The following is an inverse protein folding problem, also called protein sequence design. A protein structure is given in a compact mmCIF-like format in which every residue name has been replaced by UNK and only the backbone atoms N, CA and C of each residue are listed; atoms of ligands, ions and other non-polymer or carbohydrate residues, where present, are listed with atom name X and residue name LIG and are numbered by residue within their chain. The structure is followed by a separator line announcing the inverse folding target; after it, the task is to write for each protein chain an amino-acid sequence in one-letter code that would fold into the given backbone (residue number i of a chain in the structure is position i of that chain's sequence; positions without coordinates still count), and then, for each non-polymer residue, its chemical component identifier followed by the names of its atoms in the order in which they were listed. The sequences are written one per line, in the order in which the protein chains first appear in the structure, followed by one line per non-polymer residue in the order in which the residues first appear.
data_IF_845153692539
#
_entry.id   IF_845153692539
#
_cell.length_a   1.000
_cell.length_b   1.000
_cell.length_c   1.000
_cell.angle_alpha   90.00
_cell.angle_beta   90.00
_cell.angle_gamma   90.00
#
_symmetry.space_group_name_H-M   'P 1'
#
loop_
_entity.id
_entity.type
_entity.pdbx_description
1 polymer ?
#
# COMPACT_ATOMS: atom_id res chain seq x y z
N UNK A 1 -18.75 -14.89 -14.05
CA UNK A 1 -18.82 -14.44 -13.15
C UNK A 1 -17.99 -13.24 -12.74
N UNK A 2 -18.02 -11.86 -12.12
CA UNK A 2 -17.96 -10.78 -11.60
C UNK A 2 -17.27 -10.83 -10.17
N UNK A 3 -15.78 -10.83 -10.11
CA UNK A 3 -15.03 -10.47 -9.27
C UNK A 3 -14.51 -9.05 -8.89
N UNK A 4 -14.99 -9.21 -7.46
CA UNK A 4 -14.58 -7.29 -7.07
C UNK A 4 -13.68 -7.39 -6.23
N UNK A 5 -12.20 -6.60 -6.27
CA UNK A 5 -11.21 -7.07 -4.91
C UNK A 5 -10.63 -5.72 -4.77
N UNK A 6 -10.94 -5.41 -3.15
CA UNK A 6 -10.76 -4.17 -2.34
C UNK A 6 -9.21 -4.60 -1.66
N UNK A 7 -8.16 -3.71 -2.50
CA UNK A 7 -6.88 -3.29 -1.96
C UNK A 7 -6.35 -4.57 -2.47
N UNK A 8 -5.35 -3.83 -3.15
CA UNK A 8 -4.19 -4.49 -4.28
C UNK A 8 -2.26 -5.12 -4.08
N UNK A 9 -2.37 -4.60 -2.78
CA UNK A 9 -0.38 -4.95 -2.20
C UNK A 9 -0.90 -6.58 -2.21
N UNK A 10 -0.76 -7.30 -0.60
CA UNK A 10 -0.35 -8.59 -0.59
C UNK A 10 -1.87 -9.29 -0.56
N UNK A 11 -2.95 -9.19 0.28
CA UNK A 11 -4.04 -10.29 -0.03
C UNK A 11 -4.50 -10.46 -1.06
N UNK A 12 -5.08 -9.10 -1.47
CA UNK A 12 -6.25 -8.68 -3.25
C UNK A 12 -5.43 -9.39 -4.37
N UNK A 13 -4.03 -8.87 -4.01
CA UNK A 13 -2.74 -9.34 -5.42
C UNK A 13 -2.82 -11.10 -5.52
N UNK A 14 -2.83 -11.94 -4.30
CA UNK A 14 -2.47 -13.21 -4.74
C UNK A 14 -4.08 -13.52 -4.50
N UNK A 15 -4.82 -12.89 -4.11
CA UNK A 15 -6.31 -13.86 -3.97
C UNK A 15 -6.87 -13.70 -5.77
N UNK A 16 -6.26 -12.04 -6.29
CA UNK A 16 -6.83 -11.92 -7.79
C UNK A 16 -6.21 -13.33 -8.63
N UNK A 17 -4.99 -13.42 -8.73
CA UNK A 17 -3.78 -14.54 -8.95
C UNK A 17 -4.52 -15.69 -8.96
N UNK A 18 -4.71 -16.65 -7.66
CA UNK A 18 -5.89 -17.58 -7.25
C UNK A 18 -6.75 -17.54 -8.14
N UNK A 19 -7.50 -17.05 -8.16
CA UNK A 19 -9.02 -17.15 -8.76
C UNK A 19 -9.13 -16.63 -10.23
N UNK A 20 -8.27 -16.26 -10.91
CA UNK A 20 -8.07 -16.45 -12.07
C UNK A 20 -7.29 -17.74 -12.58
N UNK A 21 -6.52 -18.77 -11.92
CA UNK A 21 -6.63 -19.90 -12.01
C UNK A 21 -7.31 -20.96 -12.00
N UNK A 22 -8.86 -20.50 -11.33
CA UNK A 22 -9.53 -21.71 -10.95
C UNK A 22 -10.78 -21.25 -11.51
N UNK A 23 -10.64 -20.18 -11.97
CA UNK A 23 -11.74 -19.67 -13.11
C UNK A 23 -11.07 -18.71 -14.17
N UNK A 24 -10.71 -19.27 -15.52
CA UNK A 24 -10.42 -18.68 -16.73
C UNK A 24 -11.09 -17.51 -17.10
N UNK A 25 -12.43 -17.82 -17.31
CA UNK A 25 -13.58 -16.84 -17.61
C UNK A 25 -14.26 -15.66 -16.59
N UNK A 26 -13.61 -15.51 -15.48
CA UNK A 26 -14.50 -14.83 -14.37
C UNK A 26 -13.49 -13.27 -15.07
N UNK A 27 -14.52 -12.89 -14.36
CA UNK A 27 -14.32 -11.00 -14.67
C UNK A 27 -13.90 -10.39 -13.62
N UNK A 28 -12.23 -10.04 -13.56
CA UNK A 28 -11.72 -9.51 -12.06
C UNK A 28 -11.44 -8.27 -12.25
N UNK A 29 -12.37 -7.36 -10.88
CA UNK A 29 -11.83 -6.18 -11.43
C UNK A 29 -11.20 -5.71 -9.71
N UNK A 30 -9.58 -4.88 -9.70
CA UNK A 30 -9.54 -4.86 -8.37
C UNK A 30 -8.85 -3.03 -8.19
N UNK A 31 -9.51 -2.77 -6.94
CA UNK A 31 -8.99 -1.64 -6.45
C UNK A 31 -8.51 -1.31 -5.74
N UNK A 32 -7.36 -0.63 -5.88
CA UNK A 32 -6.32 -0.01 -4.61
C UNK A 32 -6.13 1.17 -4.94
N UNK A 33 -6.13 1.91 -3.19
CA UNK A 33 -6.43 3.26 -3.17
C UNK A 33 -5.32 3.77 -3.38
N UNK A 34 -4.33 3.43 -3.24
CA UNK A 34 -2.45 3.98 -3.28
C UNK A 34 -2.56 3.65 -4.83
N UNK A 35 -1.33 4.45 -5.22
CA UNK A 35 -0.93 4.32 -6.28
C UNK A 35 -0.13 3.13 -6.93
N UNK A 36 0.39 2.00 -5.87
CA UNK A 36 0.71 0.45 -6.04
C UNK A 36 0.25 -0.64 -5.76
N UNK A 37 0.64 -1.56 -6.49
CA UNK A 37 0.02 -2.68 -6.30
C UNK A 37 0.94 -3.64 -6.07
N UNK A 38 0.99 -4.77 -5.85
CA UNK A 38 1.94 -5.72 -5.48
C UNK A 38 2.99 -5.50 -5.31
N UNK A 39 3.66 -4.68 -3.76
CA UNK A 39 4.90 -4.15 -3.45
C UNK A 39 5.22 -5.00 -2.43
N UNK A 40 6.95 -5.11 -2.35
CA UNK A 40 7.09 -5.38 -0.92
C UNK A 40 7.21 -5.01 0.34
N UNK A 41 6.54 -4.92 0.64
CA UNK A 41 6.03 -4.52 2.52
C UNK A 41 6.91 -4.42 3.13
N UNK A 42 7.54 -5.44 3.24
CA UNK A 42 8.74 -5.65 3.97
C UNK A 42 9.86 -5.13 3.66
N UNK A 43 10.52 -4.57 2.37
CA UNK A 43 11.03 -4.24 1.97
C UNK A 43 11.81 -2.27 2.22
N UNK A 44 10.32 -1.87 2.76
CA UNK A 44 10.15 -0.42 2.85
C UNK A 44 11.12 0.05 3.77
N UNK A 45 11.29 -0.43 5.25
CA UNK A 45 12.57 -0.06 6.18
C UNK A 45 13.94 -0.29 5.21
N UNK A 46 13.83 -1.45 4.55
CA UNK A 46 15.54 -1.36 4.04
C UNK A 46 15.74 -0.96 2.67
N UNK A 47 14.81 -0.24 2.10
CA UNK A 47 14.99 1.05 0.68
C UNK A 47 15.60 2.18 1.70
N UNK A 48 14.44 2.58 2.52
CA UNK A 48 14.92 3.90 3.72
C UNK A 48 16.53 3.49 3.67
N UNK A 49 16.64 2.46 4.43
CA UNK A 49 18.54 2.04 4.85
C UNK A 49 19.46 2.01 3.96
N UNK A 50 18.66 2.11 2.74
CA UNK A 50 19.80 1.97 1.39
C UNK A 50 20.46 0.58 1.40
N UNK A 51 19.88 -0.38 1.78
CA UNK A 51 19.87 -1.90 1.41
C UNK A 51 19.42 -1.78 0.06
N UNK A 52 18.07 -2.06 -0.03
CA UNK A 52 17.74 -1.45 -1.32
C UNK A 52 18.02 -0.23 -1.91
N UNK A 53 18.89 -0.50 -2.78
CA UNK A 53 19.36 1.04 -3.30
C UNK A 53 18.60 1.81 -4.72
N UNK A 54 18.25 0.74 -5.48
CA UNK A 54 16.92 1.09 -6.45
C UNK A 54 15.64 0.98 -6.07
N UNK A 55 14.70 2.14 -6.08
CA UNK A 55 13.28 2.32 -5.69
C UNK A 55 12.38 1.21 -6.21
N UNK A 56 12.54 0.92 -7.86
CA UNK A 56 11.54 -0.02 -8.46
C UNK A 56 11.75 -1.79 -8.02
N UNK A 57 13.13 -1.69 -7.57
CA UNK A 57 13.02 -3.26 -7.30
C UNK A 57 12.14 -3.20 -5.41
N UNK A 58 10.96 -2.59 -5.20
CA UNK A 58 9.88 -2.75 -4.50
C UNK A 58 8.80 -3.03 -5.06
N UNK A 59 8.58 -3.03 -6.45
CA UNK A 59 7.68 -3.31 -7.14
C UNK A 59 7.68 -4.85 -8.04
N UNK A 60 6.65 -5.30 -7.31
CA UNK A 60 6.80 -6.92 -7.81
C UNK A 60 5.63 -7.21 -8.99
N UNK A 61 4.92 -6.37 -9.36
CA UNK A 61 3.90 -6.57 -10.45
C UNK A 61 3.57 -4.50 -10.38
N UNK A 62 3.41 -4.31 -11.58
CA UNK A 62 2.26 -3.19 -12.14
C UNK A 62 0.99 -3.49 -12.63
N UNK A 63 0.06 -2.64 -12.78
CA UNK A 63 -1.04 -2.88 -13.27
C UNK A 63 -1.15 -3.67 -14.47
N UNK A 64 -0.27 -2.69 -15.37
CA UNK A 64 0.01 -3.50 -16.78
C UNK A 64 0.23 -4.59 -16.75
N UNK A 65 1.64 -4.79 -15.80
CA UNK A 65 2.33 -6.35 -16.02
C UNK A 65 1.08 -7.69 -15.50
N UNK A 66 0.51 -6.42 -14.45
CA UNK A 66 -0.73 -7.96 -13.66
C UNK A 66 -1.71 -7.81 -14.74
N UNK A 67 -2.72 -6.99 -15.48
CA UNK A 67 -3.31 -7.51 -16.57
C UNK A 67 -2.53 -8.56 -17.41
N UNK A 68 -1.69 -8.29 -17.93
CA UNK A 68 -0.82 -8.98 -19.24
C UNK A 68 -0.63 -10.64 -18.65
N UNK A 69 -0.59 -10.67 -17.18
CA UNK A 69 -0.68 -12.28 -16.88
C UNK A 69 -1.30 -12.82 -16.12
N UNK A 70 -2.29 -11.89 -15.78
CA UNK A 70 -3.21 -12.22 -14.94
C UNK A 70 -5.05 -12.23 -15.60
N UNK A 71 -4.80 -11.09 -16.46
CA UNK A 71 -6.61 -10.63 -17.19
C UNK A 71 -6.94 -9.89 -15.81
N UNK A 72 -6.77 -9.30 -14.75
CA UNK A 72 -7.11 -8.58 -14.14
C UNK A 72 -7.36 -7.21 -14.11
N UNK A 73 -8.50 -6.46 -14.42
CA UNK A 73 -8.53 -5.16 -14.16
C UNK A 73 -7.87 -4.71 -13.13
N UNK A 74 -7.22 -3.70 -13.00
CA UNK A 74 -6.33 -3.28 -11.71
C UNK A 74 -6.89 -1.35 -12.14
N UNK A 75 -7.75 -0.69 -11.02
CA UNK A 75 -7.96 0.57 -10.96
C UNK A 75 -6.97 0.81 -9.66
N UNK A 76 -5.64 1.56 -9.89
CA UNK A 76 -5.34 2.48 -9.06
C UNK A 76 -6.26 3.69 -8.77
N UNK A 77 -5.54 4.33 -7.25
CA UNK A 77 -6.20 5.71 -7.01
C UNK A 77 -7.75 5.75 -7.40
N UNK A 78 -8.22 4.02 -6.84
CA UNK A 78 -9.86 4.24 -6.71
C UNK A 78 -9.98 3.70 -5.57
N UNK A 79 -10.83 4.58 -4.66
CA UNK A 79 -11.32 4.08 -3.43
C UNK A 79 -12.49 3.66 -2.87
N UNK A 80 -12.66 2.44 -2.74
CA UNK A 80 -14.04 2.21 -2.56
C UNK A 80 -14.23 2.62 -1.16
N UNK A 81 -15.58 3.23 -1.07
CA UNK A 81 -16.20 4.32 -0.50
C UNK A 81 -17.14 3.52 0.82
N UNK A 82 -18.23 3.06 -0.02
CA UNK A 82 -19.35 1.88 0.78
C UNK A 82 -19.65 0.76 -0.35
N UNK A 83 -19.87 -0.16 0.68
CA UNK A 83 -20.84 -1.45 -0.08
C UNK A 83 -21.99 -1.54 0.24
N UNK A 84 -22.83 -1.83 -0.81
CA UNK A 84 -23.84 -2.72 -0.80
C UNK A 84 -24.14 -3.80 -1.10
N UNK A 85 -24.26 -4.94 0.01
CA UNK A 85 -24.63 -5.88 0.39
C UNK A 85 -25.64 -6.75 -0.57
N UNK A 86 -26.67 -5.75 -0.40
CA UNK A 86 -28.05 -6.26 -0.76
C UNK A 86 -28.40 -6.20 -2.64
N UNK A 87 -27.55 -4.94 -2.44
CA UNK A 87 -27.52 -4.77 -4.14
C UNK A 87 -26.12 -5.52 -4.89
N UNK A 88 -25.53 -5.81 -3.96
CA UNK A 88 -24.29 -6.49 -4.73
C UNK A 88 -23.33 -5.12 -5.36
N UNK A 89 -23.19 -3.85 -4.38
CA UNK A 89 -22.52 -3.10 -5.55
C UNK A 89 -21.65 -2.81 -4.26
N UNK A 90 -20.68 -1.93 -5.16
CA UNK A 90 -19.42 -1.00 -4.53
C UNK A 90 -19.37 0.22 -4.87
N UNK A 91 -19.35 1.37 -4.21
CA UNK A 91 -19.41 2.67 -4.66
C UNK A 91 -18.22 3.39 -4.52
N UNK A 92 -17.30 3.82 -5.63
CA UNK A 92 -15.76 3.95 -5.89
C UNK A 92 -15.68 5.29 -6.19
N UNK A 93 -14.68 5.71 -5.54
CA UNK A 93 -14.15 7.18 -6.14
C UNK A 93 -13.06 6.81 -6.43
N UNK A 94 -13.01 7.58 -7.62
CA UNK A 94 -11.73 7.65 -8.72
C UNK A 94 -11.07 9.33 -7.75
N UNK A 95 -9.49 8.76 -7.00
CA UNK A 95 -8.88 9.95 -6.63
C UNK A 95 -8.45 10.99 -7.45
N UNK A 96 -7.96 10.50 -8.90
CA UNK A 96 -7.43 11.44 -9.84
C UNK A 96 -8.45 12.35 -10.59
N UNK A 97 -10.45 12.31 -10.90
CA UNK A 97 -10.51 12.78 -11.35
C UNK A 97 -11.70 13.47 -10.39
N UNK A 98 -11.89 12.96 -9.13
CA UNK A 98 -13.05 13.13 -7.90
C UNK A 98 -14.23 12.83 -8.16
N UNK A 99 -14.48 11.97 -9.60
CA UNK A 99 -15.77 11.30 -9.69
C UNK A 99 -16.18 9.80 -8.83
N UNK A 100 -17.57 9.67 -8.37
CA UNK A 100 -17.95 8.46 -7.87
C UNK A 100 -18.43 7.73 -8.84
N UNK A 101 -18.40 6.66 -8.72
CA UNK A 101 -19.56 5.12 -9.46
C UNK A 101 -19.70 4.43 -8.92
N UNK A 102 -20.22 3.64 -9.44
CA UNK A 102 -21.09 2.10 -8.50
C UNK A 102 -20.24 0.62 -9.98
N UNK A 103 -20.23 -0.12 -8.73
CA UNK A 103 -19.21 -1.29 -9.52
C UNK A 103 -19.90 -2.32 -9.16
N UNK A 104 -20.50 -3.20 -9.82
CA UNK A 104 -21.67 -4.50 -9.92
C UNK A 104 -20.76 -5.61 -9.24
N UNK A 105 -21.64 -6.54 -8.61
CA UNK A 105 -19.92 -7.55 -8.13
C UNK A 105 -21.23 -8.96 -8.14
N UNK A 106 -20.18 -10.37 -7.94
CA UNK A 106 -21.20 -11.78 -7.82
C UNK A 106 -20.24 -11.92 -6.44
N UNK A 107 -19.32 -11.45 -6.34
CA UNK A 107 -18.51 -11.87 -5.30
C UNK A 107 -17.60 -10.65 -5.01
N UNK A 108 -17.82 -10.49 -3.47
CA UNK A 108 -16.60 -9.30 -3.37
C UNK A 108 -15.31 -10.06 -2.46
N UNK A 109 -13.96 -9.94 -2.67
CA UNK A 109 -13.62 -9.69 -1.28
C UNK A 109 -12.56 -8.68 -1.10
N UNK A 110 -12.65 -8.14 0.20
CA UNK A 110 -12.14 -7.61 1.44
C UNK A 110 -10.30 -7.62 1.70
N UNK A 111 -9.46 -6.75 1.20
CA UNK A 111 -8.41 -7.03 1.80
C UNK A 111 -7.97 -5.54 1.75
N UNK A 112 -8.25 -4.46 2.39
CA UNK A 112 -8.11 -3.09 2.95
C UNK A 112 -6.56 -2.72 3.52
N UNK A 113 -6.24 -3.68 4.12
CA UNK A 113 -4.86 -3.48 5.17
C UNK A 113 -5.29 -2.78 5.92
N UNK A 114 -4.64 -2.30 6.94
CA UNK A 114 -4.37 -1.46 7.91
C UNK A 114 -3.87 -0.07 7.91
N UNK A 115 -4.59 0.94 8.59
CA UNK A 115 -3.67 2.40 8.91
C UNK A 115 -2.72 2.59 10.55
N UNK A 116 -2.08 3.32 10.11
CA UNK A 116 -1.47 3.51 11.43
C UNK A 116 -2.17 3.99 12.77
N UNK A 117 -2.03 3.91 13.96
CA UNK A 117 -3.09 4.48 14.67
C UNK A 117 -2.05 5.72 14.82
N UNK A 118 -2.70 6.80 14.79
CA UNK A 118 -1.81 8.36 15.30
C UNK A 118 -2.96 8.68 16.34
N UNK A 119 -2.31 8.68 17.67
CA UNK A 119 -2.92 8.83 19.37
C UNK A 119 -3.23 10.12 19.22
N UNK A 120 -3.95 11.17 19.81
CA UNK A 120 -4.42 12.39 19.84
C UNK A 120 -3.39 12.67 20.94
N UNK A 121 -2.37 12.74 20.06
CA UNK A 121 -0.95 13.70 21.09
C UNK A 121 -0.65 14.88 20.64
N UNK A 122 -0.52 15.73 21.56
CA UNK A 122 0.09 17.39 21.04
C UNK A 122 1.05 17.30 19.85
N UNK A 123 1.68 17.57 18.86
CA UNK A 123 2.63 18.08 18.35
C UNK A 123 2.64 16.62 17.19
N UNK A 124 1.92 15.76 17.02
CA UNK A 124 1.78 14.75 16.69
C UNK A 124 1.60 14.56 14.65
N UNK A 125 1.16 15.88 14.36
CA UNK A 125 1.08 16.17 13.36
C UNK A 125 2.43 17.20 12.35
N UNK A 126 3.30 17.69 13.70
CA UNK A 126 4.65 18.63 13.44
C UNK A 126 5.17 17.62 12.41
N UNK A 127 6.27 18.53 11.50
CA UNK A 127 6.64 18.27 10.69
C UNK A 127 8.24 17.22 10.80
N UNK A 128 8.38 16.55 10.54
CA UNK A 128 9.77 15.00 10.51
C UNK A 128 9.01 14.01 11.58
N UNK A 129 7.54 14.03 11.93
CA UNK A 129 7.06 13.17 12.24
C UNK A 129 6.35 12.34 11.53
N UNK A 130 6.72 10.80 11.37
CA UNK A 130 6.22 10.20 10.18
C UNK A 130 5.60 8.65 10.88
N UNK A 131 4.86 7.83 10.47
CA UNK A 131 3.99 6.41 10.00
C UNK A 131 4.80 6.08 9.14
N UNK A 132 4.95 4.60 8.92
CA UNK A 132 5.55 3.74 7.65
C UNK A 132 4.51 2.62 7.33
N UNK A 133 3.61 2.48 6.37
CA UNK A 133 3.02 2.31 6.30
C UNK A 133 2.95 1.98 4.63
N UNK A 134 3.26 2.69 3.32
CA UNK A 134 2.85 2.32 2.35
C UNK A 134 4.20 3.05 1.55
N UNK A 135 4.40 2.83 0.10
CA UNK A 135 5.10 3.64 -0.86
C UNK A 135 5.76 4.93 -0.51
N UNK A 136 4.35 5.62 -0.35
CA UNK A 136 4.46 7.09 -0.34
C UNK A 136 5.36 7.49 1.15
N UNK A 137 4.73 6.94 2.32
CA UNK A 137 5.36 6.90 3.65
C UNK A 137 6.71 6.94 3.29
N UNK A 138 7.26 5.74 2.75
CA UNK A 138 8.94 5.28 2.56
C UNK A 138 9.56 6.69 2.09
N UNK A 139 8.85 7.15 0.54
CA UNK A 139 9.39 8.25 0.13
C UNK A 139 9.69 9.48 0.78
N UNK A 140 8.94 9.49 1.15
CA UNK A 140 8.53 11.11 2.50
C UNK A 140 10.14 10.59 3.51
N UNK A 141 10.02 9.75 4.23
CA UNK A 141 10.79 9.45 5.20
C UNK A 141 12.30 8.82 4.68
N UNK A 142 12.31 8.03 3.17
CA UNK A 142 13.67 8.74 2.51
C UNK A 142 14.49 9.91 2.38
N UNK A 143 13.51 11.18 1.56
CA UNK A 143 13.65 12.17 1.07
C UNK A 143 14.06 12.86 2.30
N UNK A 144 13.24 12.91 3.48
CA UNK A 144 13.76 13.62 4.28
C UNK A 144 14.91 13.10 5.14
N UNK A 145 15.27 12.26 5.18
CA UNK A 145 16.79 11.52 5.66
C UNK A 145 18.14 11.53 4.76
N UNK A 146 17.60 11.86 3.68
CA UNK A 146 18.58 11.75 2.18
C UNK A 146 18.78 13.50 2.55
N UNK A 147 17.86 14.38 2.88
CA UNK A 147 17.97 15.61 2.11
C UNK A 147 18.16 16.90 3.26
N UNK A 148 17.97 16.44 4.59
CA UNK A 148 18.33 16.87 5.74
C UNK A 148 19.77 16.22 6.24
N UNK A 149 19.86 16.87 7.47
CA UNK A 149 21.33 16.73 7.81
C UNK A 149 20.77 16.20 9.53
N UNK A 150 19.84 14.57 9.26
CA UNK A 150 19.32 14.59 10.23
C UNK A 150 20.06 13.88 11.52
N UNK A 151 20.57 14.37 12.78
CA UNK A 151 21.14 14.16 13.34
C UNK A 151 20.80 13.20 14.36
N UNK A 152 19.64 12.80 14.85
CA UNK A 152 18.91 11.60 14.92
C UNK A 152 17.65 11.15 14.97
N UNK A 153 17.23 9.98 15.52
CA UNK A 153 15.79 9.50 15.13
C UNK A 153 15.38 9.05 16.36
N UNK A 154 14.25 9.40 16.51
CA UNK A 154 13.33 8.15 17.93
C UNK A 154 12.30 7.42 17.28
N UNK A 155 12.19 6.30 17.45
CA UNK A 155 11.67 5.63 17.08
C UNK A 155 10.71 4.50 18.34
N UNK A 156 9.16 5.52 18.10
CA UNK A 156 8.30 4.84 18.48
C UNK A 156 7.66 3.40 18.56
N UNK A 157 7.78 2.87 19.34
CA UNK A 157 7.10 1.43 19.42
C UNK A 157 8.40 0.44 18.88
N UNK A 158 8.50 -0.92 19.66
CA UNK A 158 8.81 -1.76 19.46
C UNK A 158 8.64 -3.19 18.78
N UNK A 159 7.63 -2.84 17.89
CA UNK A 159 7.34 -3.91 16.82
C UNK A 159 8.37 -4.34 15.69
N UNK A 160 7.94 -4.87 14.82
CA UNK A 160 9.04 -5.16 13.87
C UNK A 160 9.23 -4.43 13.08
N UNK A 161 8.34 -3.28 12.46
CA UNK A 161 8.34 -2.37 11.60
C UNK A 161 9.46 -1.43 12.40
N UNK A 162 8.96 -0.82 13.77
CA UNK A 162 10.18 -0.62 14.57
C UNK A 162 11.59 -0.92 14.59
N UNK A 163 11.56 -1.83 14.88
CA UNK A 163 13.00 -2.55 15.40
C UNK A 163 13.77 -2.93 13.98
N UNK A 164 12.85 -3.03 12.68
CA UNK A 164 13.60 -3.02 11.35
C UNK A 164 13.52 -1.28 10.99
N UNK A 165 12.92 -0.57 11.05
CA UNK A 165 13.60 0.95 10.97
C UNK A 165 14.70 1.55 11.86
N UNK A 166 14.82 0.77 13.36
CA UNK A 166 15.78 1.47 14.12
C UNK A 166 17.44 1.35 13.61
N UNK A 167 17.03 -0.37 13.16
CA UNK A 167 18.42 -1.07 12.24
C UNK A 167 18.57 -0.38 11.18
N UNK A 168 17.85 -0.10 10.47
CA UNK A 168 17.94 0.74 9.12
C UNK A 168 18.36 2.28 9.03
N UNK A 169 17.58 2.89 9.88
CA UNK A 169 18.65 4.12 10.69
C UNK A 169 19.76 4.32 10.90
N UNK A 170 20.31 3.23 12.01
CA UNK A 170 21.33 2.86 12.52
C UNK A 170 22.90 2.68 11.44
N UNK A 171 22.52 2.04 10.48
CA UNK A 171 23.08 1.66 9.53
C UNK A 171 23.11 2.21 8.40
N UNK A 172 22.48 3.69 8.80
CA UNK A 172 22.94 4.92 7.45
C UNK A 172 23.60 6.33 8.64
N UNK A 173 24.14 5.64 10.07
CA UNK A 173 24.59 6.08 10.72
C UNK A 173 23.99 6.98 11.16
N UNK A 174 22.60 7.07 11.65
CA UNK A 174 21.84 7.64 12.17
C UNK A 174 21.34 7.21 13.57
N UNK A 175 21.79 8.04 14.77
CA UNK A 175 22.08 7.61 16.22
C UNK A 175 20.27 7.16 16.23
N UNK A 176 20.08 6.07 16.76
CA UNK A 176 18.64 5.81 16.81
C UNK A 176 18.22 5.89 18.47
N UNK A 177 17.23 6.05 19.32
CA UNK A 177 16.20 5.93 20.50
C UNK A 177 15.15 5.44 20.26
#
# INVERSE_FOLDING_TARGET
MMYVIVGGVAGGASAAARLRRLDETAEIVLFEKGEYISYANCGLPYYIGGVIEERERLFVQTPESFYARFRVEVRVKSEVKRIDAEAKRVTVSDLNSGKTYEESYDKLILSPGAEPVRPPLEGIGEEGIFTLRNVADTDRIKSWADSRNVRRAVVVGAGFIGLEMAENLHRRGIPVS
#
